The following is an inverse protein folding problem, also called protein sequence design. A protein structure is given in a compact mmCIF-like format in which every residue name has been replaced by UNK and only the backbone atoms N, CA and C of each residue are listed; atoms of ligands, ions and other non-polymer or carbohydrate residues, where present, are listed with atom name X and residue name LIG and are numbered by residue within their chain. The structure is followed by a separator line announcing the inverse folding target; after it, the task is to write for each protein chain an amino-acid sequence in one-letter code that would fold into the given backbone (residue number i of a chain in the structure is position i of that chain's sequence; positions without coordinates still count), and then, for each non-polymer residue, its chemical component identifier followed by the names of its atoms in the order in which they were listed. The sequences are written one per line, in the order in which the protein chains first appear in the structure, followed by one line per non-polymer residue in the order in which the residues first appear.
data_IF_985920507255
#
_entry.id   IF_985920507255
#
_cell.length_a   1.000
_cell.length_b   1.000
_cell.length_c   1.000
_cell.angle_alpha   90.00
_cell.angle_beta   90.00
_cell.angle_gamma   90.00
#
_symmetry.space_group_name_H-M   'P 1'
#
loop_
_entity.id
_entity.type
_entity.pdbx_description
1 polymer ?
#
# COMPACT_ATOMS: atom_id res chain seq x y z
N UNK A 1 -24.06 2.31 -21.88
CA UNK A 1 -23.72 3.47 -21.85
C UNK A 1 -23.57 3.69 -20.50
N UNK A 2 -22.39 4.57 -20.30
CA UNK A 2 -21.37 5.23 -19.01
C UNK A 2 -22.42 6.22 -17.89
N UNK A 3 -22.91 6.54 -17.10
CA UNK A 3 -23.40 7.45 -16.58
C UNK A 3 -22.73 8.36 -16.57
N UNK A 4 -23.03 9.59 -16.52
CA UNK A 4 -22.18 10.47 -16.31
C UNK A 4 -22.40 11.00 -14.76
N UNK A 5 -21.55 10.52 -13.58
CA UNK A 5 -21.99 10.46 -12.46
C UNK A 5 -21.47 12.37 -12.13
N UNK A 6 -22.41 12.93 -11.89
CA UNK A 6 -22.15 14.66 -11.09
C UNK A 6 -21.64 14.58 -9.74
N UNK A 7 -20.77 15.42 -9.14
CA UNK A 7 -19.85 15.59 -8.12
C UNK A 7 -20.54 16.96 -7.74
N UNK A 8 -20.32 17.18 -5.98
CA UNK A 8 -21.22 18.41 -5.53
C UNK A 8 -20.76 18.50 -3.91
N UNK A 9 -20.22 20.13 -4.04
CA UNK A 9 -19.51 20.31 -2.32
C UNK A 9 -20.76 21.56 -1.73
N UNK A 10 -21.02 21.87 -0.69
CA UNK A 10 -21.64 22.19 -0.29
C UNK A 10 -20.80 23.69 0.77
N UNK A 11 -21.39 24.79 -0.22
CA UNK A 11 -20.39 26.12 0.18
C UNK A 11 -21.83 27.34 0.87
N UNK A 12 -21.74 27.79 2.24
CA UNK A 12 -22.01 29.06 3.05
C UNK A 12 -21.81 29.93 2.34
N UNK A 13 -22.92 30.94 1.99
CA UNK A 13 -22.85 32.05 1.78
C UNK A 13 -22.77 32.49 2.79
N UNK A 14 -21.63 33.45 2.86
CA UNK A 14 -21.34 34.45 4.64
C UNK A 14 -22.29 35.37 4.78
N UNK A 15 -22.66 35.94 4.15
CA UNK A 15 -23.43 36.96 4.48
C UNK A 15 -25.50 36.52 4.78
N UNK A 16 -25.66 35.50 3.92
CA UNK A 16 -27.06 35.15 3.89
C UNK A 16 -26.82 34.04 5.14
N UNK A 17 -26.02 33.06 5.17
CA UNK A 17 -25.70 31.36 5.25
C UNK A 17 -26.97 30.45 5.12
N UNK A 18 -26.82 30.65 3.74
CA UNK A 18 -27.43 29.62 3.04
C UNK A 18 -26.75 28.50 2.57
N UNK A 19 -26.80 27.58 2.30
CA UNK A 19 -26.17 26.09 1.94
C UNK A 19 -26.43 26.02 0.68
N UNK A 20 -25.44 26.48 0.00
CA UNK A 20 -25.40 25.88 -1.70
C UNK A 20 -25.03 25.01 -2.04
N UNK A 21 -25.51 23.97 -3.30
CA UNK A 21 -24.75 23.04 -3.29
C UNK A 21 -23.62 23.53 -5.07
N UNK A 22 -22.88 23.64 -5.36
CA UNK A 22 -21.97 23.36 -6.51
C UNK A 22 -21.54 22.50 -6.73
N UNK A 23 -21.49 22.45 -8.58
CA UNK A 23 -20.99 20.99 -8.87
C UNK A 23 -19.65 21.39 -9.23
N UNK A 24 -18.64 20.15 -9.09
CA UNK A 24 -17.75 20.30 -9.09
C UNK A 24 -16.87 18.95 -10.00
N UNK A 25 -15.36 19.03 -10.58
CA UNK A 25 -15.06 17.93 -10.93
C UNK A 25 -14.90 16.71 -10.24
N UNK A 26 -14.96 15.55 -10.69
CA UNK A 26 -14.81 14.00 -9.65
C UNK A 26 -13.15 13.94 -8.86
N UNK A 27 -12.12 15.06 -9.57
CA UNK A 27 -10.82 14.88 -8.76
C UNK A 27 -11.10 15.76 -7.90
N UNK A 28 -11.19 16.90 -8.17
CA UNK A 28 -11.95 17.87 -6.88
C UNK A 28 -12.49 17.02 -5.44
N UNK A 29 -13.78 16.35 -6.29
CA UNK A 29 -14.53 16.17 -4.91
C UNK A 29 -13.87 14.75 -4.40
N UNK A 30 -13.15 14.51 -5.06
CA UNK A 30 -12.38 12.92 -4.73
C UNK A 30 -11.29 13.50 -3.31
N UNK A 31 -10.59 14.96 -4.11
CA UNK A 31 -9.24 15.73 -3.49
C UNK A 31 -9.89 15.99 -1.66
N UNK A 32 -11.19 16.61 -1.40
CA UNK A 32 -11.40 17.75 -0.60
C UNK A 32 -12.73 16.63 0.67
N UNK A 33 -12.88 15.85 -0.27
CA UNK A 33 -13.50 14.31 0.79
C UNK A 33 -12.30 13.43 1.40
N UNK A 34 -11.21 12.81 -0.09
CA UNK A 34 -10.40 12.38 0.56
C UNK A 34 -9.05 13.24 0.65
N UNK A 35 -8.93 13.88 1.81
CA UNK A 35 -7.77 14.29 2.20
C UNK A 35 -6.62 13.81 2.62
N UNK A 36 -6.94 12.30 3.18
CA UNK A 36 -6.27 11.11 3.30
C UNK A 36 -6.13 10.51 1.63
N UNK A 37 -5.04 11.11 0.93
CA UNK A 37 -4.55 10.67 -0.69
C UNK A 37 -3.77 10.38 -0.59
N UNK A 38 -2.83 8.77 -1.16
CA UNK A 38 -1.41 8.98 -1.04
C UNK A 38 -0.20 8.71 0.12
N UNK A 39 -1.28 8.40 1.49
CA UNK A 39 -0.40 8.42 2.59
C UNK A 39 -0.94 6.85 2.91
N UNK A 40 0.42 5.82 3.85
CA UNK A 40 -0.38 4.80 4.78
C UNK A 40 0.37 5.01 6.22
N UNK A 41 -0.31 4.46 6.36
CA UNK A 41 -0.74 4.49 7.99
C UNK A 41 0.69 3.39 8.48
N UNK A 42 1.55 3.72 9.40
CA UNK A 42 2.75 3.27 9.79
C UNK A 42 2.48 2.96 11.26
N UNK A 43 2.82 1.94 11.61
CA UNK A 43 2.64 1.43 12.90
C UNK A 43 4.23 1.24 13.55
N UNK A 44 4.23 2.24 14.65
CA UNK A 44 6.01 2.55 14.50
C UNK A 44 6.68 1.34 15.24
N UNK A 45 5.93 0.43 16.10
CA UNK A 45 6.24 -0.56 17.03
C UNK A 45 6.80 -1.48 16.32
N UNK A 46 5.90 -2.00 15.14
CA UNK A 46 6.48 -3.18 14.27
C UNK A 46 7.80 -2.67 12.99
N UNK A 47 7.46 -1.10 13.13
CA UNK A 47 8.38 -0.52 11.62
C UNK A 47 10.00 -0.52 12.28
N UNK A 48 9.95 0.10 13.73
CA UNK A 48 11.63 0.44 14.32
C UNK A 48 12.67 -1.36 13.99
N UNK A 49 11.63 -2.22 13.67
CA UNK A 49 12.12 -3.42 13.90
C UNK A 49 12.93 -3.47 11.70
N UNK A 50 12.10 -2.71 11.25
CA UNK A 50 12.56 -3.12 9.76
C UNK A 50 13.64 -1.47 9.65
N UNK A 51 13.91 -0.28 10.53
CA UNK A 51 14.30 0.59 10.51
C UNK A 51 16.12 0.10 10.78
N UNK A 52 16.15 -0.74 11.83
CA UNK A 52 17.60 -1.10 12.35
C UNK A 52 18.12 -2.17 11.36
N UNK A 53 16.87 -3.55 11.03
CA UNK A 53 18.28 -4.48 10.49
C UNK A 53 17.75 -4.17 8.95
N UNK A 54 17.23 -3.53 8.45
CA UNK A 54 17.40 -2.89 6.95
C UNK A 54 18.20 -1.50 6.70
N UNK A 55 18.05 -0.31 6.91
CA UNK A 55 17.80 0.57 6.41
C UNK A 55 19.61 0.94 7.21
N UNK A 56 20.06 0.47 7.26
CA UNK A 56 21.63 0.66 7.36
C UNK A 56 22.32 0.67 5.81
N UNK A 57 22.28 2.05 5.67
CA UNK A 57 23.19 3.01 4.18
C UNK A 57 22.96 2.50 3.38
N UNK A 58 22.14 1.38 2.63
CA UNK A 58 22.40 1.03 0.76
C UNK A 58 21.42 1.76 -0.07
N UNK A 59 21.58 2.15 -0.70
CA UNK A 59 20.46 2.70 -1.82
C UNK A 59 19.96 1.67 -2.60
N UNK A 60 20.57 0.13 -3.31
CA UNK A 60 19.75 -1.10 -3.56
C UNK A 60 18.61 -1.37 -2.29
N UNK A 61 18.77 -1.41 -0.97
CA UNK A 61 17.90 -1.88 -0.08
C UNK A 61 16.43 -0.91 -0.04
N UNK A 62 16.95 0.50 -0.42
CA UNK A 62 15.63 1.69 -0.78
C UNK A 62 15.27 1.36 -1.86
N UNK A 63 15.76 0.77 -3.49
CA UNK A 63 15.05 0.41 -4.33
C UNK A 63 14.51 -0.39 -4.25
N UNK A 64 14.81 -1.90 -3.37
CA UNK A 64 14.18 -2.95 -3.35
C UNK A 64 12.71 -2.64 -2.82
N UNK A 65 12.70 -1.75 -1.25
CA UNK A 65 11.91 -1.15 -0.87
C UNK A 65 10.68 -0.41 -1.62
N UNK A 66 11.59 0.34 -2.32
CA UNK A 66 10.29 1.60 -3.78
C UNK A 66 9.87 0.83 -4.09
N UNK A 67 10.29 -0.34 -4.51
CA UNK A 67 9.68 -1.77 -5.85
C UNK A 67 8.45 -2.17 -5.05
N UNK A 68 8.33 -2.61 -3.82
CA UNK A 68 7.40 -3.23 -3.16
C UNK A 68 5.99 -2.05 -2.99
N UNK A 69 6.53 -1.00 -2.77
CA UNK A 69 5.82 -0.10 -2.26
C UNK A 69 4.64 0.15 -3.60
N UNK A 70 5.59 0.71 -5.05
CA UNK A 70 4.75 1.51 -5.80
C UNK A 70 4.13 0.10 -6.47
N UNK A 71 4.06 -1.59 -6.34
CA UNK A 71 3.85 -2.46 -7.06
C UNK A 71 2.88 -3.15 -6.20
N UNK A 72 3.05 -2.33 -5.21
CA UNK A 72 1.83 -3.00 -3.80
C UNK A 72 0.61 -2.73 -4.47
N UNK A 73 -0.41 -3.72 -4.23
CA UNK A 73 -2.05 -3.83 -4.72
C UNK A 73 -2.92 -2.85 -3.69
N UNK A 74 -4.07 -3.08 -3.11
CA UNK A 74 -4.73 -2.45 -2.14
C UNK A 74 -5.10 -3.66 -1.15
N UNK A 75 -4.25 -4.83 -1.35
CA UNK A 75 -4.20 -6.08 -0.44
C UNK A 75 -2.83 -5.72 0.46
N UNK A 76 -1.96 -5.14 -0.14
CA UNK A 76 -0.60 -4.94 0.38
C UNK A 76 0.07 -5.92 -0.69
N UNK A 77 -0.71 -6.31 -1.93
CA UNK A 77 0.22 -7.89 -2.57
C UNK A 77 1.05 -7.48 -3.56
N UNK A 78 2.11 -7.56 -4.15
CA UNK A 78 2.82 -7.83 -4.93
C UNK A 78 3.41 -9.03 -5.51
N UNK A 79 2.51 -8.90 -7.09
CA UNK A 79 2.71 -10.18 -8.31
C UNK A 79 4.01 -9.89 -8.65
N UNK A 80 4.91 -10.10 -8.41
CA UNK A 80 6.34 -10.71 -8.89
C UNK A 80 7.32 -11.30 -8.23
N UNK A 81 7.95 -12.22 -9.42
CA UNK A 81 9.32 -13.01 -8.76
C UNK A 81 10.12 -12.90 -8.34
N UNK A 82 11.07 -12.90 -7.95
CA UNK A 82 12.39 -12.59 -7.61
C UNK A 82 13.52 -12.02 -9.12
N UNK A 83 12.87 -12.63 -10.08
CA UNK A 83 13.72 -12.68 -11.44
C UNK A 83 12.93 -11.49 -12.12
N UNK A 84 11.79 -11.49 -11.83
CA UNK A 84 11.34 -9.98 -12.95
C UNK A 84 11.41 -8.86 -11.48
N UNK A 85 11.67 -9.01 -10.43
CA UNK A 85 12.27 -7.92 -9.39
C UNK A 85 13.81 -7.71 -10.08
N UNK A 86 14.40 -8.76 -10.41
CA UNK A 86 15.73 -7.95 -10.31
C UNK A 86 16.07 -7.77 -11.73
N UNK A 87 15.19 -7.85 -12.73
CA UNK A 87 15.21 -7.48 -14.07
C UNK A 87 14.86 -5.90 -14.03
N UNK A 88 13.78 -5.37 -13.59
CA UNK A 88 13.14 -4.41 -13.05
C UNK A 88 14.52 -3.42 -12.10
N UNK A 89 14.97 -3.64 -11.61
CA UNK A 89 16.31 -3.33 -10.51
C UNK A 89 17.58 -3.57 -10.82
N UNK A 90 17.76 -3.53 -12.39
CA UNK A 90 19.09 -3.64 -13.15
C UNK A 90 19.37 -5.06 -12.36
N UNK A 91 19.86 -5.54 -11.41
CA UNK A 91 20.85 -6.52 -10.80
C UNK A 91 20.52 -7.97 -10.93
N UNK A 92 21.29 -8.87 -9.83
CA UNK A 92 20.74 -9.76 -9.91
C UNK A 92 19.60 -10.85 -9.36
N UNK A 93 19.36 -11.97 -9.57
CA UNK A 93 18.09 -12.91 -8.72
C UNK A 93 18.86 -12.75 -7.56
N UNK A 94 19.66 -13.23 -7.28
CA UNK A 94 20.60 -13.48 -5.89
C UNK A 94 20.43 -12.37 -5.20
N UNK A 95 20.68 -11.73 -5.35
CA UNK A 95 20.55 -9.98 -4.66
C UNK A 95 19.28 -9.70 -4.12
N UNK A 96 18.56 -9.91 -4.82
CA UNK A 96 17.11 -9.32 -4.83
C UNK A 96 16.37 -10.92 -4.02
N UNK A 97 16.77 -12.02 -4.10
CA UNK A 97 16.19 -13.45 -3.25
C UNK A 97 16.55 -13.03 -1.39
N UNK A 98 18.04 -12.03 -1.70
CA UNK A 98 18.85 -12.16 0.04
C UNK A 98 18.00 -10.56 0.65
N UNK A 99 17.79 -9.79 -0.31
CA UNK A 99 17.07 -8.76 0.64
C UNK A 99 15.28 -9.31 0.84
N UNK A 100 14.87 -9.58 0.14
CA UNK A 100 13.37 -10.01 0.12
C UNK A 100 13.36 -11.02 1.33
N UNK A 101 14.66 -12.08 1.71
CA UNK A 101 14.71 -13.06 2.42
C UNK A 101 14.95 -11.95 4.02
N UNK A 102 15.82 -11.18 3.93
CA UNK A 102 15.51 -10.38 5.21
C UNK A 102 14.57 -9.81 5.67
N UNK A 103 13.57 -9.12 4.80
CA UNK A 103 12.36 -8.64 4.78
C UNK A 103 11.40 -9.62 5.42
N UNK A 104 11.42 -10.77 4.83
CA UNK A 104 10.68 -11.95 5.74
C UNK A 104 11.03 -12.38 7.00
N UNK A 105 12.59 -12.47 6.98
CA UNK A 105 12.85 -12.22 8.79
C UNK A 105 12.78 -11.29 9.51
N UNK A 106 12.22 -10.35 9.08
CA UNK A 106 11.98 -8.63 10.21
C UNK A 106 10.64 -8.48 10.05
N UNK A 107 9.98 -10.31 9.49
CA UNK A 107 8.55 -9.91 9.10
C UNK A 107 7.59 -8.66 8.23
N UNK A 108 8.72 -7.55 7.70
CA UNK A 108 7.95 -6.60 7.21
C UNK A 108 7.15 -7.31 5.83
N UNK A 109 7.81 -8.30 5.34
CA UNK A 109 6.78 -9.13 4.25
C UNK A 109 7.14 -10.93 4.28
N UNK A 110 5.50 -11.34 4.09
CA UNK A 110 5.21 -12.37 3.50
C UNK A 110 5.25 -12.93 2.60
N UNK A 111 5.94 -14.41 2.13
CA UNK A 111 6.29 -14.86 1.16
C UNK A 111 4.66 -15.89 1.04
N UNK A 112 3.73 -15.29 -0.19
CA UNK A 112 2.32 -16.03 -0.49
C UNK A 112 2.47 -17.55 -0.44
N UNK A 113 3.15 -16.81 -1.90
CA UNK A 113 3.43 -18.64 -2.92
C UNK A 113 4.63 -17.66 -3.61
N UNK A 114 5.36 -18.52 -4.87
CA UNK A 114 6.18 -18.24 -5.55
C UNK A 114 5.40 -17.22 -6.60
N UNK A 115 5.88 -15.83 -6.84
CA UNK A 115 6.01 -14.86 -7.51
C UNK A 115 4.87 -13.98 -6.42
N UNK A 116 4.12 -14.22 -5.39
CA UNK A 116 3.40 -13.48 -4.59
C UNK A 116 4.04 -12.65 -3.23
N UNK A 117 4.13 -11.37 -2.29
CA UNK A 117 4.66 -11.28 -1.40
C UNK A 117 3.38 -10.13 -0.87
N UNK A 118 3.04 -10.23 -0.06
CA UNK A 118 2.46 -9.35 0.95
C UNK A 118 3.41 -8.51 1.76
N UNK A 119 2.97 -7.07 2.39
CA UNK A 119 3.99 -6.51 2.56
C UNK A 119 2.64 -6.07 4.33
N UNK A 120 3.75 -6.46 4.87
CA UNK A 120 2.71 -6.78 6.59
C UNK A 120 1.68 -5.66 7.05
N UNK A 121 0.13 -6.04 6.64
CA UNK A 121 -0.64 -4.98 6.85
C UNK A 121 -0.56 -4.32 8.24
N UNK A 122 0.26 -5.03 9.66
CA UNK A 122 0.86 -4.60 10.82
C UNK A 122 1.50 -3.50 10.96
N UNK A 123 2.35 -3.39 9.77
CA UNK A 123 3.36 -2.65 9.72
C UNK A 123 3.14 -1.28 8.66
N UNK A 124 2.67 -1.58 7.92
CA UNK A 124 2.32 -0.07 6.74
C UNK A 124 0.99 -0.79 6.07
N UNK A 125 0.27 0.07 6.08
CA UNK A 125 -1.19 -0.22 5.16
C UNK A 125 -1.61 1.28 4.28
N UNK A 126 -2.34 0.92 3.36
CA UNK A 126 -2.92 2.33 2.84
C UNK A 126 -4.08 1.81 2.07
N UNK A 127 -4.86 2.45 3.41
CA UNK A 127 -6.16 2.67 3.72
C UNK A 127 -6.95 2.61 4.92
N UNK A 128 -8.30 2.35 5.22
CA UNK A 128 -9.27 2.07 5.94
C UNK A 128 -8.73 1.20 6.69
N UNK A 129 -9.26 0.99 8.40
CA UNK A 129 -9.36 -0.01 9.60
C UNK A 129 -9.48 -1.33 9.04
N UNK A 130 -10.77 -1.18 8.07
CA UNK A 130 -12.33 -2.55 8.18
C UNK A 130 -10.88 -2.91 6.92
N UNK A 131 -10.32 -2.42 5.38
CA UNK A 131 -9.81 -2.64 4.35
C UNK A 131 -8.65 -3.43 5.25
N UNK A 132 -7.62 -2.71 5.77
CA UNK A 132 -6.51 -3.38 7.09
C UNK A 132 -7.03 -4.50 7.27
N UNK A 133 -7.67 -4.74 8.14
CA UNK A 133 -8.49 -6.05 8.67
C UNK A 133 -8.97 -6.94 7.44
N UNK A 134 -9.42 -6.41 6.51
CA UNK A 134 -9.76 -7.87 5.50
C UNK A 134 -8.83 -8.61 4.73
N UNK A 135 -7.29 -7.47 4.80
CA UNK A 135 -6.35 -7.95 4.05
C UNK A 135 -5.38 -8.67 4.86
N UNK A 136 -5.52 -8.76 5.96
CA UNK A 136 -5.34 -9.46 7.08
C UNK A 136 -5.75 -10.74 7.36
N UNK A 137 -6.53 -11.07 7.05
CA UNK A 137 -7.59 -11.98 7.57
C UNK A 137 -7.03 -12.84 5.95
N UNK A 138 -6.96 -12.89 4.57
CA UNK A 138 -6.97 -13.11 3.50
C UNK A 138 -5.82 -14.34 3.48
N UNK A 139 -4.72 -13.86 3.82
CA UNK A 139 -3.58 -14.61 3.90
C UNK A 139 -3.22 -15.10 5.41
N UNK A 140 -3.89 -15.35 6.27
CA UNK A 140 -4.08 -15.75 7.75
C UNK A 140 -5.25 -17.10 8.08
N UNK A 141 -5.74 -17.08 6.62
CA UNK A 141 -6.99 -17.99 6.62
C UNK A 141 -6.25 -19.54 6.16
N UNK A 142 -6.66 -20.64 7.11
CA UNK A 142 -5.86 -22.18 6.35
C UNK A 142 -6.90 -22.46 5.44
N UNK A 143 -6.48 -22.99 4.51
CA UNK A 143 -7.08 -23.90 3.43
C UNK A 143 -8.31 -24.38 4.01
N UNK A 144 -8.99 -24.65 3.14
CA UNK A 144 -10.42 -25.62 3.49
C UNK A 144 -10.02 -26.81 2.66
N UNK A 145 -9.83 -27.75 3.70
CA UNK A 145 -10.09 -29.42 3.42
C UNK A 145 -11.10 -29.71 2.77
N UNK A 146 -11.10 -30.22 1.29
CA UNK A 146 -11.90 -30.98 0.66
C UNK A 146 -13.10 -31.44 1.45
#
# INVERSE_FOLDING_TARGET
MSGYHRYFREEIDKETGEVNLIEVDKSFYQDLYNRDFNFMKMFYENFINVLEVYFSGSSFKVSVLKFLFLNADKENCIFATSAEIAEALETTRPAVSKELKILQDCNFIKKVRNGVYQINVDCVFKGSHTQRMSAKEKFTKPLKKP
#
